data_IF_212963417215
#
_entry.id   IF_212963417215
#
_cell.length_a   1.000
_cell.length_b   1.000
_cell.length_c   1.000
_cell.angle_alpha   90.00
_cell.angle_beta   90.00
_cell.angle_gamma   90.00
#
_symmetry.space_group_name_H-M   'P 1'
#
loop_
_entity.id
_entity.type
_entity.pdbx_description
1 polymer ?
#
# COMPACT_ATOMS: atom_id res chain seq x y z
N UNK A 1 -2.38 -55.87 4.56
CA UNK A 1 -3.28 -56.19 4.74
C UNK A 1 -3.79 -56.12 5.86
N UNK A 2 -4.90 -54.88 6.58
CA UNK A 2 -5.12 -54.85 7.80
C UNK A 2 -6.43 -54.04 7.65
N UNK A 3 -7.41 -54.56 8.93
CA UNK A 3 -8.96 -54.11 8.11
C UNK A 3 -9.47 -53.30 8.67
N UNK A 4 -10.81 -53.01 7.80
CA UNK A 4 -11.93 -52.08 8.30
C UNK A 4 -12.34 -51.91 9.78
N UNK A 5 -12.51 -50.69 10.06
CA UNK A 5 -14.09 -50.99 11.26
C UNK A 5 -14.79 -49.43 11.33
N UNK A 6 -15.63 -49.30 10.68
CA UNK A 6 -16.76 -48.48 10.41
C UNK A 6 -17.86 -48.03 11.74
N UNK A 7 -17.84 -47.16 12.69
CA UNK A 7 -18.89 -47.33 13.83
C UNK A 7 -19.89 -46.01 13.79
N UNK A 8 -21.06 -46.38 13.48
CA UNK A 8 -22.52 -45.56 14.07
C UNK A 8 -23.10 -46.20 15.33
N UNK A 9 -23.66 -45.81 15.86
CA UNK A 9 -24.91 -44.71 16.01
C UNK A 9 -24.77 -43.86 17.07
N UNK A 10 -25.43 -42.96 17.81
CA UNK A 10 -26.72 -42.52 17.14
C UNK A 10 -27.10 -40.54 17.32
N UNK A 11 -28.07 -40.00 16.84
CA UNK A 11 -28.48 -38.66 17.74
C UNK A 11 -29.13 -38.66 19.36
N UNK A 12 -28.68 -37.79 20.18
CA UNK A 12 -30.31 -37.66 20.97
C UNK A 12 -30.62 -35.75 21.02
N UNK A 13 -31.73 -35.91 20.32
CA UNK A 13 -32.25 -34.02 20.55
C UNK A 13 -32.16 -33.57 21.49
N UNK A 14 -31.94 -32.13 21.44
CA UNK A 14 -32.83 -31.13 22.62
C UNK A 14 -33.09 -30.55 21.82
N UNK A 15 -34.27 -29.87 22.11
CA UNK A 15 -35.16 -28.83 20.99
C UNK A 15 -35.63 -27.71 21.98
N UNK A 16 -35.32 -26.22 20.92
CA UNK A 16 -35.86 -24.78 21.86
C UNK A 16 -35.66 -24.81 23.03
N UNK A 17 -34.82 -23.73 23.93
CA UNK A 17 -35.91 -22.15 23.97
C UNK A 17 -35.56 -20.86 23.10
N UNK A 18 -36.39 -20.41 22.33
CA UNK A 18 -35.90 -19.22 22.10
C UNK A 18 -36.06 -17.99 23.12
N UNK A 19 -35.50 -16.87 22.68
CA UNK A 19 -35.32 -15.49 23.28
C UNK A 19 -34.72 -14.86 22.31
N UNK A 20 -35.81 -14.49 21.55
CA UNK A 20 -35.20 -12.89 19.98
C UNK A 20 -34.91 -11.95 20.47
N UNK A 21 -34.02 -11.62 21.20
CA UNK A 21 -33.40 -10.44 21.50
C UNK A 21 -33.05 -9.64 20.01
N UNK A 22 -34.37 -9.18 19.61
CA UNK A 22 -34.26 -8.08 18.54
C UNK A 22 -33.37 -6.68 19.42
N UNK A 23 -32.33 -6.52 19.26
CA UNK A 23 -31.45 -5.65 19.53
C UNK A 23 -31.80 -4.57 18.41
N UNK A 24 -32.71 -3.17 18.75
CA UNK A 24 -33.52 -2.50 18.01
C UNK A 24 -31.93 -1.63 17.83
N UNK A 25 -31.04 -1.75 16.84
CA UNK A 25 -30.35 -1.07 16.08
C UNK A 25 -30.68 0.44 16.14
N UNK A 26 -31.04 1.59 16.68
CA UNK A 26 -31.59 2.72 16.60
C UNK A 26 -30.25 3.14 15.32
N UNK A 27 -30.78 2.94 13.78
CA UNK A 27 -30.17 3.39 13.27
C UNK A 27 -30.17 5.15 13.12
N UNK A 28 -28.96 5.39 13.72
CA UNK A 28 -28.51 6.85 13.53
C UNK A 28 -28.61 7.35 11.82
N UNK A 29 -29.70 8.41 12.05
CA UNK A 29 -30.41 8.38 10.55
C UNK A 29 -29.64 9.81 10.09
N UNK A 30 -28.71 10.14 10.83
CA UNK A 30 -27.63 11.32 10.42
C UNK A 30 -26.11 11.25 10.55
N UNK A 31 -25.78 9.58 10.34
CA UNK A 31 -24.67 8.94 10.54
C UNK A 31 -23.62 9.21 8.92
N UNK A 32 -24.12 9.82 8.22
CA UNK A 32 -23.90 9.72 6.56
C UNK A 32 -23.45 11.19 6.27
N UNK A 33 -22.74 12.20 7.18
CA UNK A 33 -22.16 13.85 6.26
C UNK A 33 -20.76 12.89 5.82
N UNK A 34 -20.76 13.56 4.43
CA UNK A 34 -20.19 13.59 3.27
C UNK A 34 -18.65 14.96 3.80
N UNK A 35 -17.61 14.14 4.95
CA UNK A 35 -17.02 15.30 4.90
C UNK A 35 -16.26 15.56 3.45
N UNK A 36 -16.99 16.80 3.45
CA UNK A 36 -15.83 17.69 2.17
C UNK A 36 -14.52 17.33 2.29
N UNK A 37 -14.02 17.47 0.51
CA UNK A 37 -12.32 17.19 0.78
C UNK A 37 -11.93 18.59 0.70
N UNK A 38 -10.73 18.53 1.81
CA UNK A 38 -10.39 19.26 2.61
C UNK A 38 -10.58 20.32 3.99
N UNK A 39 -11.82 19.45 4.42
CA UNK A 39 -12.68 19.93 6.01
C UNK A 39 -11.72 19.34 6.76
N UNK A 40 -11.19 18.02 6.75
CA UNK A 40 -10.24 17.70 7.62
C UNK A 40 -8.89 18.10 8.24
N UNK A 41 -8.23 18.94 7.20
CA UNK A 41 -6.69 19.35 6.80
C UNK A 41 -7.00 20.51 7.49
N UNK A 42 -8.37 21.42 7.60
CA UNK A 42 -8.50 22.39 8.51
C UNK A 42 -8.56 22.18 10.04
N UNK A 43 -9.70 21.38 10.35
CA UNK A 43 -9.82 20.67 11.27
C UNK A 43 -8.29 20.18 12.06
N UNK A 44 -7.65 19.31 11.52
CA UNK A 44 -6.67 18.82 11.72
C UNK A 44 -5.41 19.75 12.36
N UNK A 45 -5.18 20.60 12.33
CA UNK A 45 -4.13 22.27 12.87
C UNK A 45 -3.07 21.95 11.97
N UNK A 46 -3.12 21.60 11.09
CA UNK A 46 -2.04 21.83 10.20
C UNK A 46 -2.34 23.27 10.02
N UNK A 47 -0.24 23.76 9.67
CA UNK A 47 -0.33 25.36 9.23
C UNK A 47 -1.45 25.71 7.63
N UNK A 48 -1.66 26.26 7.00
CA UNK A 48 -1.95 26.58 5.82
C UNK A 48 -0.98 26.21 4.50
N UNK A 49 0.17 27.18 5.01
CA UNK A 49 1.34 26.47 4.36
C UNK A 49 1.58 25.29 3.81
N UNK A 50 1.12 24.06 4.96
CA UNK A 50 1.84 22.65 4.26
C UNK A 50 0.39 22.35 3.98
N UNK A 51 -0.92 22.71 4.02
CA UNK A 51 -2.45 22.04 3.05
C UNK A 51 -1.89 22.51 1.57
N UNK A 52 -1.32 23.60 1.23
CA UNK A 52 -1.07 24.41 -0.06
C UNK A 52 0.06 23.21 -0.75
N UNK A 53 0.85 22.02 -0.09
CA UNK A 53 1.76 21.58 -0.84
C UNK A 53 1.34 20.58 -2.01
N UNK A 54 2.29 20.30 -3.06
CA UNK A 54 1.92 19.37 -3.76
C UNK A 54 1.85 17.68 -2.91
N UNK A 55 1.99 16.37 -3.06
CA UNK A 55 2.24 15.47 -2.77
C UNK A 55 2.63 14.25 -3.78
N UNK A 56 3.27 13.81 -3.86
CA UNK A 56 3.11 12.18 -4.96
C UNK A 56 3.03 11.14 -4.15
N UNK A 57 2.05 10.65 -4.18
CA UNK A 57 1.17 9.23 -4.52
C UNK A 57 2.13 8.18 -5.32
N UNK A 58 2.95 7.15 -4.38
CA UNK A 58 3.67 6.46 -5.57
C UNK A 58 3.83 4.79 -4.26
N UNK A 59 3.77 3.78 -5.14
CA UNK A 59 4.66 2.14 -4.47
C UNK A 59 6.17 2.64 -4.84
N UNK A 60 6.83 2.55 -3.45
CA UNK A 60 8.00 2.32 -3.61
C UNK A 60 8.51 1.39 -4.67
N UNK A 61 9.47 1.02 -5.13
CA UNK A 61 10.18 0.34 -6.25
C UNK A 61 11.21 -0.91 -5.22
N UNK A 62 11.15 -1.36 -6.05
CA UNK A 62 12.49 -2.90 -5.37
C UNK A 62 13.84 -2.14 -5.21
N UNK A 63 14.18 -2.34 -3.87
CA UNK A 63 15.35 -1.71 -3.75
C UNK A 63 16.98 -3.14 -5.08
N UNK A 64 17.22 -2.23 -5.58
CA UNK A 64 17.86 -2.38 -6.73
C UNK A 64 19.09 -3.50 -6.28
N UNK A 65 19.63 -3.33 -4.91
CA UNK A 65 20.35 -4.33 -4.51
C UNK A 65 19.96 -5.48 -3.75
N UNK A 66 19.10 -5.39 -3.64
CA UNK A 66 17.85 -6.76 -2.99
C UNK A 66 17.40 -7.46 -4.00
N UNK A 67 16.75 -8.76 -3.94
CA UNK A 67 15.92 -9.62 -4.87
C UNK A 67 15.04 -9.41 -4.04
N UNK A 68 14.75 -9.32 -3.02
CA UNK A 68 13.42 -9.24 -2.50
C UNK A 68 12.30 -8.70 -2.24
N UNK A 69 10.92 -8.81 -2.56
CA UNK A 69 9.96 -8.30 -2.78
C UNK A 69 9.21 -8.02 -2.04
N UNK A 70 9.18 -8.14 -0.75
CA UNK A 70 8.53 -7.75 0.70
C UNK A 70 8.07 -6.17 1.02
N UNK A 71 8.54 -5.71 0.85
CA UNK A 71 8.88 -3.96 0.82
C UNK A 71 7.78 -3.53 -0.20
N UNK A 72 7.60 -3.68 -1.67
CA UNK A 72 6.67 -3.64 -2.41
C UNK A 72 5.51 -3.85 -2.40
N UNK A 73 4.86 -2.75 -2.71
CA UNK A 73 2.78 -2.75 -2.85
C UNK A 73 2.60 -2.05 -1.80
N UNK A 74 3.14 -1.57 -1.09
CA UNK A 74 2.67 -0.51 -0.19
C UNK A 74 2.94 0.75 -0.31
N UNK A 75 1.51 1.67 -0.09
CA UNK A 75 1.60 2.36 -1.04
C UNK A 75 2.29 3.72 -0.10
N UNK A 76 2.50 4.87 -0.42
CA UNK A 76 2.99 5.90 -0.13
C UNK A 76 2.73 7.66 -0.08
N UNK A 77 2.56 8.85 0.77
CA UNK A 77 2.56 10.12 -0.17
C UNK A 77 3.68 10.53 0.15
N UNK A 78 4.69 10.85 -0.66
CA UNK A 78 6.13 11.54 -0.83
C UNK A 78 5.60 12.84 -0.68
N UNK A 79 6.09 13.65 0.56
CA UNK A 79 5.94 15.18 0.46
C UNK A 79 7.15 16.05 0.10
N UNK A 80 6.95 16.65 -1.15
CA UNK A 80 8.37 17.05 -1.48
C UNK A 80 8.88 18.01 -1.13
N UNK A 81 10.29 17.58 -0.34
CA UNK A 81 10.83 18.30 1.04
C UNK A 81 12.08 19.12 -0.14
N UNK A 82 12.30 20.73 -0.41
CA UNK A 82 13.41 21.17 -1.47
C UNK A 82 14.22 21.98 -0.12
N UNK A 83 14.46 21.72 1.06
CA UNK A 83 15.64 22.97 1.56
C UNK A 83 15.71 21.36 2.69
N UNK A 84 17.23 21.17 3.01
CA UNK A 84 17.96 20.83 3.73
C UNK A 84 19.26 21.41 3.68
N UNK A 85 20.29 21.84 4.93
CA UNK A 85 21.60 22.48 4.85
C UNK A 85 21.86 21.76 5.50
N UNK A 86 23.33 22.52 5.68
CA UNK A 86 24.63 21.64 6.52
C UNK A 86 24.63 22.65 7.80
N UNK A 87 24.48 22.20 8.98
CA UNK A 87 24.40 22.62 10.34
C UNK A 87 25.85 23.05 9.95
N UNK A 88 26.13 24.50 10.48
CA UNK A 88 28.17 25.17 10.75
C UNK A 88 28.73 24.19 12.07
N UNK A 89 28.71 24.17 12.98
CA UNK A 89 28.85 24.05 14.05
C UNK A 89 29.59 22.22 13.66
N UNK A 90 28.02 21.48 13.19
CA UNK A 90 28.58 20.34 13.32
C UNK A 90 29.22 19.10 12.12
N UNK A 91 28.32 19.92 10.71
CA UNK A 91 28.13 19.06 9.24
C UNK A 91 27.00 18.33 8.90
N UNK A 92 26.09 18.42 10.13
CA UNK A 92 24.60 17.25 10.39
C UNK A 92 23.79 18.40 9.28
N UNK A 93 23.06 17.18 8.24
CA UNK A 93 22.01 17.50 7.72
C UNK A 93 20.74 17.91 8.69
N UNK A 94 20.20 18.93 8.49
CA UNK A 94 19.67 19.98 8.99
C UNK A 94 18.15 20.50 8.16
N UNK A 95 17.00 20.34 8.28
CA UNK A 95 15.31 20.78 7.75
C UNK A 95 15.13 21.79 8.38
N UNK A 96 14.00 22.49 7.71
CA UNK A 96 12.92 22.98 8.47
C UNK A 96 11.45 22.90 8.20
N UNK A 97 12.22 22.05 7.09
CA UNK A 97 10.08 21.18 6.97
C UNK A 97 9.51 20.00 8.17
N UNK A 98 8.72 20.22 8.54
CA UNK A 98 8.28 19.16 9.64
C UNK A 98 7.60 17.33 8.54
N UNK A 99 7.28 17.83 7.15
CA UNK A 99 7.17 16.72 6.43
C UNK A 99 8.19 15.50 6.10
N UNK A 100 8.90 16.15 6.63
CA UNK A 100 10.49 15.51 5.57
C UNK A 100 10.57 14.04 5.77
N UNK A 101 10.14 13.72 7.03
CA UNK A 101 10.24 12.33 7.43
C UNK A 101 9.17 11.70 7.37
N UNK A 102 8.04 12.49 7.72
CA UNK A 102 6.36 12.03 8.15
C UNK A 102 5.75 10.67 6.51
N UNK A 103 6.29 10.82 5.05
CA UNK A 103 5.76 10.56 4.22
C UNK A 103 6.57 8.88 3.60
N UNK A 104 7.83 9.31 4.65
CA UNK A 104 8.86 7.60 4.04
C UNK A 104 8.61 7.37 5.48
N UNK A 105 8.28 7.14 6.49
CA UNK A 105 8.35 6.58 7.70
C UNK A 105 7.01 6.17 8.14
N UNK A 106 6.16 7.33 8.18
CA UNK A 106 4.60 7.00 9.18
C UNK A 106 3.84 6.86 8.21
N UNK A 107 3.51 7.20 6.94
CA UNK A 107 2.20 6.92 6.32
C UNK A 107 2.53 6.10 4.76
N UNK A 108 1.68 4.65 5.40
CA UNK A 108 1.83 3.56 4.54
C UNK A 108 0.32 2.73 4.24
N UNK A 109 0.18 2.90 3.09
CA UNK A 109 -1.62 2.86 2.33
C UNK A 109 -1.46 0.99 1.94
N UNK A 110 -2.54 0.47 1.86
CA UNK A 110 -2.75 -0.68 1.00
C UNK A 110 -2.74 -0.54 -0.46
N UNK A 111 -3.45 0.06 -0.83
CA UNK A 111 -4.05 0.65 -1.81
C UNK A 111 -4.32 1.84 -2.59
N UNK A 112 -3.67 2.11 -3.93
CA UNK A 112 -3.73 3.49 -4.39
C UNK A 112 -4.75 4.24 -4.03
N UNK A 113 -6.20 4.20 -4.02
CA UNK A 113 -7.64 4.81 -3.19
C UNK A 113 -7.53 4.89 -2.29
N UNK A 114 -7.40 4.54 -1.35
CA UNK A 114 -6.79 4.71 0.38
C UNK A 114 -5.79 5.56 0.47
N UNK A 115 -5.46 6.11 -0.62
CA UNK A 115 -4.11 7.28 -0.45
C UNK A 115 -4.49 8.37 -1.11
N UNK A 116 -5.24 8.00 -2.24
CA UNK A 116 -6.30 9.18 -2.92
C UNK A 116 -7.20 10.13 -1.79
N UNK A 117 -8.00 8.98 -1.58
CA UNK A 117 -9.24 9.08 -0.48
C UNK A 117 -8.21 10.01 0.88
N UNK A 118 -7.08 9.90 1.32
CA UNK A 118 -6.65 10.66 2.34
C UNK A 118 -5.81 12.04 1.90
N UNK A 119 -5.71 11.71 0.94
CA UNK A 119 -4.93 13.14 0.36
C UNK A 119 -6.48 14.42 0.26
N UNK A 120 -7.08 13.42 -0.21
CA UNK A 120 -8.71 14.38 -0.70
C UNK A 120 -9.31 14.87 0.89
N UNK A 121 -9.44 13.90 1.74
CA UNK A 121 -10.23 14.10 2.97
C UNK A 121 -9.02 15.12 3.67
N UNK A 122 -7.87 15.40 3.48
CA UNK A 122 -6.74 16.43 3.91
C UNK A 122 -6.75 17.67 3.12
N UNK A 123 -6.95 17.30 1.92
CA UNK A 123 -7.05 18.46 0.60
C UNK A 123 -5.96 18.96 -0.17
N UNK A 124 -4.83 18.18 0.28
CA UNK A 124 -3.75 18.33 -0.40
C UNK A 124 -3.98 17.63 -1.94
N UNK A 125 -3.00 18.80 -2.90
CA UNK A 125 -2.67 18.21 -4.40
C UNK A 125 -2.44 17.44 -4.80
N UNK A 126 -2.56 16.40 -5.32
CA UNK A 126 -1.83 14.90 -5.28
C UNK A 126 -1.29 14.52 -6.87
N UNK A 127 -0.28 14.34 -7.24
CA UNK A 127 0.34 13.34 -8.25
C UNK A 127 0.92 11.73 -7.99
N UNK A 128 -0.38 11.05 -8.80
CA UNK A 128 -0.52 9.67 -8.87
C UNK A 128 0.72 9.19 -9.70
N UNK A 129 1.85 8.45 -9.34
CA UNK A 129 2.59 7.93 -9.85
C UNK A 129 2.57 6.41 -10.01
N UNK A 130 1.92 5.33 -10.91
CA UNK A 130 1.84 4.50 -11.30
C UNK A 130 2.92 3.08 -10.73
N UNK A 131 2.65 1.91 -10.45
CA UNK A 131 3.65 1.14 -9.84
C UNK A 131 3.91 0.12 -10.68
N UNK A 132 5.28 0.15 -11.24
CA UNK A 132 5.68 -0.34 -12.05
C UNK A 132 6.22 -2.06 -11.59
N UNK A 133 5.31 -3.27 -12.40
CA UNK A 133 5.47 -4.21 -11.91
C UNK A 133 6.65 -5.21 -12.86
N UNK A 134 7.49 -5.77 -12.74
CA UNK A 134 8.32 -6.28 -13.70
C UNK A 134 7.31 -7.67 -14.36
N UNK A 135 7.73 -7.73 -15.47
CA UNK A 135 7.13 -8.66 -16.62
C UNK A 135 7.65 -9.92 -15.89
N UNK A 136 7.03 -11.30 -15.41
CA UNK A 136 7.45 -12.63 -15.68
C UNK A 136 7.80 -13.28 -16.77
N UNK A 137 8.76 -13.08 -17.35
CA UNK A 137 9.40 -13.96 -18.41
C UNK A 137 9.40 -15.14 -17.84
N UNK A 138 9.23 -16.51 -18.84
CA UNK A 138 9.00 -17.67 -18.81
C UNK A 138 10.58 -18.04 -19.23
N UNK A 139 11.62 -18.68 -18.35
CA UNK A 139 12.89 -18.84 -18.39
C UNK A 139 12.78 -20.73 -18.53
N UNK A 140 13.64 -21.41 -19.31
CA UNK A 140 13.88 -22.96 -19.08
C UNK A 140 15.48 -23.31 -19.65
N UNK A 141 16.12 -23.61 -18.56
CA UNK A 141 17.69 -24.04 -18.87
C UNK A 141 17.96 -24.71 -19.57
N UNK A 142 16.71 -25.37 -20.16
CA UNK A 142 17.21 -26.00 -21.55
C UNK A 142 17.45 -25.21 -22.75
N UNK A 143 16.71 -24.05 -22.38
CA UNK A 143 17.16 -22.80 -23.75
C UNK A 143 18.60 -22.45 -23.46
N UNK A 144 20.05 -22.63 -22.58
CA UNK A 144 21.29 -22.30 -22.54
C UNK A 144 21.86 -23.36 -23.38
N UNK A 145 21.64 -24.77 -23.40
CA UNK A 145 22.11 -25.44 -24.70
C UNK A 145 21.29 -25.64 -25.94
N UNK A 146 20.56 -24.58 -26.67
CA UNK A 146 19.77 -24.97 -27.54
C UNK A 146 20.38 -24.84 -28.87
N UNK A 147 20.63 -26.12 -29.99
CA UNK A 147 21.62 -25.87 -31.17
C UNK A 147 21.51 -24.84 -31.75
N UNK A 148 22.07 -23.97 -31.96
CA UNK A 148 22.28 -22.69 -32.89
C UNK A 148 22.29 -22.90 -34.08
N UNK A 149 22.68 -23.86 -34.69
CA UNK A 149 22.24 -24.37 -35.94
C UNK A 149 23.88 -24.45 -36.56
N UNK A 150 24.46 -24.65 -37.91
CA UNK A 150 25.95 -24.70 -38.16
C UNK A 150 26.64 -22.82 -38.10
N UNK A 151 27.46 -23.02 -38.29
CA UNK A 151 28.13 -21.63 -38.94
C UNK A 151 28.01 -20.65 -39.94
N UNK A 152 26.96 -19.76 -39.53
CA UNK A 152 27.08 -19.09 -40.76
C UNK A 152 28.93 -18.85 -41.62
N UNK A 153 28.15 -19.17 -42.55
CA UNK A 153 29.72 -18.53 -43.97
C UNK A 153 29.70 -16.84 -43.91
N UNK A 154 30.43 -15.99 -43.49
CA UNK A 154 30.09 -14.64 -43.58
C UNK A 154 30.69 -14.91 -45.53
N UNK A 155 29.70 -14.57 -45.95
CA UNK A 155 30.06 -14.39 -47.52
C UNK A 155 30.10 -12.28 -47.68
N UNK A 156 30.79 -11.97 -48.18
CA UNK A 156 31.68 -10.78 -48.71
C UNK A 156 30.51 -9.52 -49.38
#
# INVERSE_FOLDING_TARGET
MANTLQRCVNNSARILRSELLSSSKTFCSGALEECKPGEIGIISGIPEEHLRRKVVIYSPARTATQQGSGKVGKWKINFVSTQKWENPLMGWTSTGDPYANVGDAGLSFESEEAAKQFAEKYGWDYVVRKRHTPLLTVKSYAENFKWKGPPKTEEE
#
